data_IF_556309899976
#
_entry.id   IF_556309899976
#
_cell.length_a   1.000
_cell.length_b   1.000
_cell.length_c   1.000
_cell.angle_alpha   90.00
_cell.angle_beta   90.00
_cell.angle_gamma   90.00
#
_symmetry.space_group_name_H-M   'P 1'
#
loop_
_entity.id
_entity.type
_entity.pdbx_description
1 polymer ?
#
# COMPACT_ATOMS: atom_id res chain seq x y z
N UNK A 1 20.05 15.25 -5.41
CA UNK A 1 18.95 14.68 -4.18
C UNK A 1 19.18 16.06 -3.22
N UNK A 2 19.97 16.36 -2.51
CA UNK A 2 19.98 17.75 -1.70
C UNK A 2 18.93 19.35 -2.27
N UNK A 3 18.93 19.40 -3.58
CA UNK A 3 18.55 20.54 -4.05
C UNK A 3 16.65 20.63 -4.06
N UNK A 4 16.55 19.14 -4.46
CA UNK A 4 14.69 18.80 -3.96
C UNK A 4 14.08 18.94 -2.75
N UNK A 5 14.57 18.04 -1.82
CA UNK A 5 14.24 17.87 -0.73
C UNK A 5 14.07 19.31 -0.39
N UNK A 6 14.45 20.77 -0.75
CA UNK A 6 14.60 21.91 -0.24
C UNK A 6 13.41 22.67 -0.88
N UNK A 7 12.80 22.05 -2.23
CA UNK A 7 11.82 22.65 -2.73
C UNK A 7 10.28 22.23 -2.62
N UNK A 8 10.46 20.77 -1.54
CA UNK A 8 9.35 19.91 -1.42
C UNK A 8 8.96 20.65 0.13
N UNK A 9 9.81 20.64 0.76
CA UNK A 9 10.13 21.61 1.97
C UNK A 9 9.73 22.58 2.27
N UNK A 10 9.95 23.71 0.79
CA UNK A 10 9.22 24.78 0.83
C UNK A 10 7.67 25.00 0.73
N UNK A 11 7.51 23.79 -0.26
CA UNK A 11 5.93 23.43 -0.59
C UNK A 11 5.12 22.79 0.69
N UNK A 12 6.08 22.52 1.78
CA UNK A 12 4.93 21.74 2.69
C UNK A 12 5.03 22.96 4.23
N UNK A 13 6.49 23.53 4.06
CA UNK A 13 6.42 24.79 5.14
C UNK A 13 5.19 26.10 5.39
N UNK A 14 4.66 26.34 4.25
CA UNK A 14 3.65 26.68 4.22
C UNK A 14 2.48 26.54 3.88
N UNK A 15 2.04 25.27 4.08
CA UNK A 15 0.81 24.78 3.84
C UNK A 15 -0.05 24.42 5.24
N UNK A 16 -1.23 24.76 4.83
CA UNK A 16 -2.44 24.60 6.09
C UNK A 16 -2.90 23.75 6.00
N UNK A 17 -2.79 22.46 7.55
CA UNK A 17 -2.73 21.32 7.79
C UNK A 17 -4.51 20.98 8.11
N UNK A 18 -5.38 21.99 8.31
CA UNK A 18 -6.82 21.83 8.64
C UNK A 18 -7.59 21.14 7.83
N UNK A 19 -7.57 21.41 6.54
CA UNK A 19 -8.08 20.43 5.57
C UNK A 19 -7.35 19.02 5.15
N UNK A 20 -6.52 18.93 5.51
CA UNK A 20 -5.84 17.69 4.80
C UNK A 20 -5.90 16.73 5.38
N UNK A 21 -6.28 15.35 4.67
CA UNK A 21 -7.20 13.96 5.50
C UNK A 21 -6.19 13.35 6.38
N UNK A 22 -6.77 12.52 6.97
CA UNK A 22 -5.60 11.75 7.80
C UNK A 22 -4.45 10.62 7.48
N UNK A 23 -5.18 10.50 6.60
CA UNK A 23 -4.34 9.14 5.73
C UNK A 23 -3.00 10.12 4.93
N UNK A 24 -3.35 11.39 4.81
CA UNK A 24 -2.38 12.06 3.89
C UNK A 24 -1.74 12.97 5.32
N UNK A 25 -2.25 13.01 6.30
CA UNK A 25 -1.01 13.35 7.08
C UNK A 25 -0.10 12.43 7.79
N UNK A 26 -0.36 11.25 7.68
CA UNK A 26 -0.41 9.96 8.08
C UNK A 26 1.28 9.73 7.11
N UNK A 27 1.05 10.27 5.67
CA UNK A 27 1.90 10.05 4.98
C UNK A 27 3.08 11.58 5.22
N UNK A 28 2.49 12.62 5.23
CA UNK A 28 3.34 13.54 5.25
C UNK A 28 4.37 13.78 6.85
N UNK A 29 3.84 13.39 8.00
CA UNK A 29 4.55 12.96 9.17
C UNK A 29 5.81 12.11 9.14
N UNK A 30 5.45 11.14 8.16
CA UNK A 30 6.73 9.92 8.08
C UNK A 30 7.44 11.03 6.97
N UNK A 31 7.56 11.30 5.75
CA UNK A 31 8.43 12.45 5.19
C UNK A 31 9.03 13.42 6.06
N UNK A 32 8.35 14.31 6.56
CA UNK A 32 8.78 15.34 7.32
C UNK A 32 9.89 15.32 8.42
N UNK A 33 9.85 13.90 9.24
CA UNK A 33 10.50 13.63 10.42
C UNK A 33 11.74 13.89 10.21
N UNK A 34 12.50 14.41 9.29
CA UNK A 34 13.66 14.56 8.94
C UNK A 34 14.50 15.92 8.31
N UNK A 35 13.41 16.39 7.92
CA UNK A 35 13.26 17.65 7.24
C UNK A 35 12.92 19.14 8.66
N UNK A 36 11.56 18.92 8.75
CA UNK A 36 10.78 19.68 10.26
C UNK A 36 10.50 18.88 11.23
N UNK A 37 11.28 18.46 12.21
CA UNK A 37 10.57 17.74 13.72
C UNK A 37 9.52 18.34 13.99
N UNK A 38 9.34 19.87 14.30
CA UNK A 38 8.57 20.66 14.92
C UNK A 38 7.23 20.22 13.87
N UNK A 39 7.13 20.59 12.66
CA UNK A 39 6.33 20.16 12.28
C UNK A 39 5.53 19.13 11.92
N UNK A 40 6.83 18.31 12.27
CA UNK A 40 6.11 16.69 12.05
C UNK A 40 5.29 16.51 13.97
N UNK A 41 6.08 16.67 14.59
CA UNK A 41 4.86 16.90 16.25
C UNK A 41 4.10 17.21 16.09
N UNK A 42 3.52 18.55 15.27
CA UNK A 42 2.26 19.37 15.40
C UNK A 42 1.68 18.43 14.62
N UNK A 43 1.90 17.81 13.80
CA UNK A 43 0.81 16.64 12.70
C UNK A 43 0.21 14.97 13.95
N UNK A 44 1.45 14.89 14.75
CA UNK A 44 1.59 13.84 15.67
C UNK A 44 0.54 14.30 17.02
N UNK A 45 0.79 15.27 17.41
CA UNK A 45 -0.13 15.93 18.23
C UNK A 45 -1.22 16.03 17.82
N UNK A 46 -1.67 16.66 16.57
CA UNK A 46 -3.34 16.17 16.23
C UNK A 46 -3.71 14.87 16.37
N UNK A 47 -2.64 13.78 15.84
CA UNK A 47 -3.12 12.30 16.16
C UNK A 47 -3.46 12.14 17.61
N UNK A 48 -2.92 12.31 18.46
CA UNK A 48 -3.03 12.37 20.24
C UNK A 48 -4.32 12.96 20.26
N UNK A 49 -4.36 14.38 19.74
CA UNK A 49 -5.67 14.87 20.33
C UNK A 49 -7.12 14.11 19.60
N UNK A 50 -6.99 13.64 18.71
CA UNK A 50 -8.28 13.29 17.87
C UNK A 50 -8.37 11.75 18.17
N UNK A 51 -7.42 11.34 18.50
CA UNK A 51 -7.37 10.08 18.84
C UNK A 51 -8.74 9.42 19.90
N UNK A 52 -9.70 8.74 19.92
CA UNK A 52 -10.74 8.26 20.46
C UNK A 52 -10.70 7.56 21.90
N UNK A 53 -11.36 7.55 23.03
CA UNK A 53 -10.93 6.35 23.76
C UNK A 53 -10.85 4.87 23.36
N UNK A 54 -11.11 4.73 22.57
CA UNK A 54 -11.25 2.96 21.92
C UNK A 54 -10.12 3.02 21.19
N UNK A 55 -9.21 3.72 20.98
CA UNK A 55 -8.13 3.99 20.09
C UNK A 55 -8.10 4.50 18.74
N UNK A 56 -9.24 4.48 17.94
CA UNK A 56 -9.36 4.98 16.35
C UNK A 56 -8.48 6.29 16.21
N UNK A 57 -8.09 6.22 15.25
CA UNK A 57 -7.43 8.00 14.72
C UNK A 57 -8.36 7.77 13.28
N UNK A 58 -8.69 9.04 13.01
CA UNK A 58 -9.66 8.98 11.70
C UNK A 58 -10.42 10.31 11.30
N UNK A 59 -10.33 10.47 10.18
CA UNK A 59 -11.73 11.51 9.77
C UNK A 59 -12.78 10.68 9.26
N UNK A 60 -12.93 9.54 9.41
CA UNK A 60 -14.63 8.96 8.96
C UNK A 60 -14.25 8.52 7.79
N UNK A 61 -13.39 8.23 6.87
CA UNK A 61 -13.02 7.92 5.81
C UNK A 61 -13.13 5.92 5.81
N UNK A 62 -11.59 6.11 6.22
CA UNK A 62 -11.63 4.47 6.93
C UNK A 62 -10.91 4.19 8.17
N UNK A 63 -11.53 3.90 9.13
CA UNK A 63 -10.92 3.89 10.09
C UNK A 63 -9.59 2.70 10.45
N UNK A 64 -9.87 1.72 9.65
CA UNK A 64 -8.36 0.34 10.00
C UNK A 64 -7.45 1.44 9.12
N UNK A 65 -7.59 1.99 8.10
CA UNK A 65 -6.55 2.40 6.86
C UNK A 65 -6.05 3.78 7.49
N UNK A 66 -6.70 4.63 8.34
CA UNK A 66 -5.74 5.91 8.84
C UNK A 66 -5.55 5.29 10.09
N UNK A 67 -5.99 4.55 10.96
CA UNK A 67 -5.80 4.46 12.26
C UNK A 67 -3.60 3.43 12.03
N UNK A 68 -3.98 2.88 10.81
CA UNK A 68 -2.47 1.53 10.78
C UNK A 68 -1.54 2.66 10.25
N UNK A 69 -2.11 3.38 9.08
CA UNK A 69 -0.60 4.55 8.69
C UNK A 69 -0.41 5.88 10.35
N UNK A 70 -1.22 5.84 10.85
CA UNK A 70 -1.58 6.77 12.10
C UNK A 70 -0.22 5.93 13.23
N UNK A 71 -0.70 5.20 13.56
CA UNK A 71 0.11 4.17 14.48
C UNK A 71 1.85 3.93 14.06
N UNK A 72 1.69 3.23 12.39
CA UNK A 72 3.08 3.65 12.08
C UNK A 72 3.89 4.68 12.30
N UNK A 73 3.22 6.11 11.78
CA UNK A 73 3.75 7.51 11.93
C UNK A 73 4.40 7.73 13.66
N UNK A 74 3.52 7.20 14.10
CA UNK A 74 3.56 7.88 15.85
C UNK A 74 4.59 7.29 16.14
N UNK A 75 4.57 5.21 16.24
CA UNK A 75 5.87 4.97 16.53
C UNK A 75 7.50 5.46 15.67
N UNK A 76 7.63 5.97 15.17
CA UNK A 76 8.61 6.46 14.35
C UNK A 76 8.94 7.61 14.50
N UNK A 77 7.79 8.52 15.11
CA UNK A 77 7.55 9.72 16.08
C UNK A 77 8.61 9.57 17.34
N UNK A 78 8.19 8.98 17.95
CA UNK A 78 8.37 8.21 18.75
C UNK A 78 10.14 7.82 19.20
N UNK A 79 10.15 6.84 17.88
CA UNK A 79 12.04 6.49 17.88
C UNK A 79 12.75 7.84 17.73
N UNK A 80 12.08 9.29 16.80
CA UNK A 80 12.68 10.38 16.31
C UNK A 80 12.85 11.09 17.51
N UNK A 81 12.08 11.52 18.52
CA UNK A 81 11.84 12.31 19.60
C UNK A 81 12.05 11.62 21.41
N UNK A 82 11.59 10.30 21.67
CA UNK A 82 11.81 10.25 22.37
C UNK A 82 10.54 10.58 23.20
N UNK A 83 9.55 10.91 22.82
CA UNK A 83 8.28 11.18 23.42
C UNK A 83 7.22 10.45 23.47
N UNK A 84 6.94 10.05 25.31
CA UNK A 84 6.52 8.91 25.32
C UNK A 84 4.60 8.90 25.17
N UNK A 85 3.82 10.17 24.82
CA UNK A 85 2.80 10.47 24.45
C UNK A 85 2.59 9.64 22.95
N UNK A 86 3.93 9.68 22.01
CA UNK A 86 3.61 9.28 21.06
C UNK A 86 3.35 7.66 20.61
N UNK A 87 4.58 7.02 21.58
CA UNK A 87 4.33 5.17 21.86
C UNK A 87 3.21 4.82 22.64
N UNK A 88 2.32 5.61 23.22
CA UNK A 88 1.05 5.83 24.51
C UNK A 88 -0.04 5.37 23.19
N UNK A 89 -0.08 6.74 22.21
CA UNK A 89 -0.93 6.50 21.40
C UNK A 89 -0.86 5.49 20.74
N UNK A 90 0.10 4.92 20.02
CA UNK A 90 0.54 4.36 18.80
C UNK A 90 0.00 3.10 19.62
N UNK A 91 0.29 2.74 21.01
CA UNK A 91 -0.01 1.34 21.52
C UNK A 91 -1.32 1.07 21.28
N UNK A 92 -2.48 2.56 21.98
CA UNK A 92 -4.10 2.45 21.80
C UNK A 92 -3.78 2.24 20.54
N UNK A 93 -3.96 2.98 19.35
CA UNK A 93 -4.08 2.39 18.05
C UNK A 93 -3.77 0.77 17.86
N UNK A 94 -2.48 0.36 18.14
CA UNK A 94 -2.78 -0.86 17.86
C UNK A 94 -3.61 -1.98 18.49
N UNK A 95 -4.18 -1.95 19.29
CA UNK A 95 -5.23 -2.05 20.03
C UNK A 95 -6.47 -1.98 19.48
N UNK A 96 -6.81 -0.69 18.92
CA UNK A 96 -7.81 -0.73 18.22
C UNK A 96 -7.82 -1.54 17.07
N UNK A 97 -7.11 -1.58 16.56
CA UNK A 97 -7.16 -1.82 15.20
C UNK A 97 -6.69 -3.94 15.37
N UNK A 98 -6.04 -4.51 16.52
CA UNK A 98 -6.34 -6.05 17.17
C UNK A 98 -8.30 -6.32 17.31
N UNK A 99 -8.55 -5.51 17.87
CA UNK A 99 -9.75 -5.04 18.36
C UNK A 99 -10.59 -5.53 16.85
N UNK A 100 -10.25 -4.52 15.73
CA UNK A 100 -11.15 -4.66 14.70
C UNK A 100 -10.79 -5.82 13.78
N UNK A 101 -9.52 -6.52 14.07
CA UNK A 101 -9.25 -7.81 13.47
C UNK A 101 -10.11 -8.48 13.95
N UNK A 102 -10.32 -8.75 15.41
CA UNK A 102 -11.09 -9.95 16.28
C UNK A 102 -12.51 -9.81 15.49
N UNK A 103 -13.33 -8.26 15.62
CA UNK A 103 -14.43 -8.35 15.15
C UNK A 103 -14.34 -8.47 14.07
N UNK A 104 -13.80 -8.69 13.11
CA UNK A 104 -13.69 -9.24 11.52
C UNK A 104 -13.64 -10.70 11.75
N UNK A 105 -12.88 -11.90 12.14
CA UNK A 105 -13.00 -13.20 12.66
C UNK A 105 -13.58 -13.47 12.99
N UNK A 106 -15.03 -12.36 13.85
CA UNK A 106 -15.98 -13.46 14.32
C UNK A 106 -17.08 -13.18 13.98
N UNK A 107 -17.23 -12.32 13.04
CA UNK A 107 -18.31 -11.95 12.12
C UNK A 107 -18.41 -12.31 10.68
N UNK A 108 -17.34 -12.53 10.03
CA UNK A 108 -17.38 -13.19 8.96
C UNK A 108 -16.49 -15.06 9.05
N UNK A 109 -17.72 -15.29 8.39
CA UNK A 109 -17.13 -17.01 8.06
C UNK A 109 -16.01 -16.97 6.58
N UNK A 110 -15.55 -18.42 6.43
CA UNK A 110 -13.88 -18.73 6.24
C UNK A 110 -15.03 -18.74 4.97
N UNK A 111 -15.37 -17.76 4.27
CA UNK A 111 -16.04 -18.83 2.57
C UNK A 111 -15.24 -18.83 2.04
N UNK A 112 -15.19 -19.37 0.93
CA UNK A 112 -14.48 -20.34 -0.40
C UNK A 112 -15.79 -19.74 -1.80
N UNK A 113 -15.67 -18.55 -2.00
CA UNK A 113 -15.89 -18.04 -2.80
C UNK A 113 -15.11 -18.09 -4.44
N UNK A 114 -15.55 -18.82 -5.39
CA UNK A 114 -14.37 -19.80 -6.74
C UNK A 114 -13.22 -19.38 -6.42
N UNK A 115 -12.55 -20.39 -6.25
CA UNK A 115 -10.88 -20.04 -6.27
C UNK A 115 -10.84 -19.83 -7.30
N UNK A 116 -10.24 -18.45 -7.28
CA UNK A 116 -9.07 -17.50 -8.21
C UNK A 116 -8.54 -19.17 -8.65
N UNK A 117 -8.12 -19.77 -9.86
CA UNK A 117 -7.31 -20.58 -10.51
C UNK A 117 -5.58 -20.19 -9.87
N UNK A 118 -5.79 -19.00 -9.60
CA UNK A 118 -4.57 -18.18 -9.97
C UNK A 118 -3.74 -17.79 -8.71
N UNK A 119 -4.50 -18.13 -7.61
CA UNK A 119 -3.84 -17.96 -5.87
C UNK A 119 -3.05 -19.12 -5.57
N UNK A 120 -1.85 -18.41 -5.39
CA UNK A 120 -0.38 -19.29 -5.57
C UNK A 120 -0.76 -20.15 -4.26
N UNK A 121 -1.61 -20.13 -3.15
CA UNK A 121 -1.79 -21.24 -2.18
C UNK A 121 -3.22 -22.17 -2.33
N UNK A 122 -3.36 -22.61 -3.41
CA UNK A 122 -4.69 -23.14 -3.80
C UNK A 122 -6.10 -22.75 -3.59
N UNK A 123 -5.79 -21.39 -3.41
CA UNK A 123 -6.72 -20.63 -2.86
C UNK A 123 -8.32 -21.01 -2.03
N UNK A 124 -7.37 -22.00 -1.01
CA UNK A 124 -8.42 -22.10 0.27
C UNK A 124 -7.93 -21.65 1.98
N UNK A 125 -8.77 -20.18 1.91
CA UNK A 125 -8.62 -19.73 2.98
C UNK A 125 -8.65 -20.38 4.35
N UNK A 126 -7.63 -20.68 5.07
CA UNK A 126 -7.83 -21.26 6.43
C UNK A 126 -8.03 -20.17 7.38
N UNK A 127 -8.62 -18.47 7.09
CA UNK A 127 -8.89 -17.43 7.92
C UNK A 127 -9.59 -17.03 7.38
N UNK A 128 -10.80 -15.79 7.96
CA UNK A 128 -11.53 -15.00 7.01
C UNK A 128 -10.88 -13.68 6.44
N UNK A 129 -9.61 -13.51 7.20
CA UNK A 129 -8.53 -12.73 6.64
C UNK A 129 -7.92 -13.32 5.22
N UNK A 130 -8.03 -14.12 4.81
CA UNK A 130 -7.37 -14.58 3.44
C UNK A 130 -8.57 -14.18 2.63
N UNK A 131 -9.71 -14.08 2.74
CA UNK A 131 -11.20 -14.61 1.88
C UNK A 131 -11.03 -12.79 1.27
N UNK A 132 -10.87 -12.43 -0.23
CA UNK A 132 -11.10 -11.89 -0.84
C UNK A 132 -12.57 -11.49 -1.11
N UNK A 133 -13.46 -12.39 -0.54
CA UNK A 133 -14.85 -11.19 -0.67
C UNK A 133 -15.11 -10.36 1.02
N UNK A 134 -14.13 -10.72 1.82
CA UNK A 134 -14.48 -10.10 2.72
C UNK A 134 -13.71 -9.06 2.96
N UNK A 135 -12.55 -9.15 2.76
CA UNK A 135 -11.09 -8.37 2.99
C UNK A 135 -10.53 -7.99 1.88
N UNK A 136 -9.41 -6.84 1.90
CA UNK A 136 -9.06 -5.99 1.20
C UNK A 136 -7.47 -6.55 1.37
N UNK A 137 -6.78 -6.54 0.34
CA UNK A 137 -5.12 -6.24 0.74
C UNK A 137 -4.52 -5.13 1.22
N UNK A 138 -5.48 -3.83 0.66
CA UNK A 138 -4.80 -2.55 1.04
C UNK A 138 -5.34 -2.63 2.61
N UNK A 139 -6.20 -2.67 2.95
CA UNK A 139 -6.51 -3.03 4.53
C UNK A 139 -5.20 -3.96 5.24
N UNK A 140 -5.74 -5.12 4.98
CA UNK A 140 -4.07 -6.07 5.59
C UNK A 140 -2.79 -5.10 5.75
N UNK A 141 -2.56 -4.86 4.36
CA UNK A 141 -1.18 -4.01 4.23
C UNK A 141 -1.31 -3.10 5.06
N UNK A 142 -2.03 -1.97 5.29
CA UNK A 142 -1.71 -1.12 6.40
C UNK A 142 -2.28 -1.58 7.86
N UNK A 143 -2.71 -2.25 8.34
CA UNK A 143 -3.03 -2.68 9.59
C UNK A 143 -1.67 -3.66 9.76
N UNK A 144 -0.87 -4.28 8.78
CA UNK A 144 0.29 -4.85 9.13
C UNK A 144 1.30 -3.93 9.13
N UNK A 145 1.00 -3.11 8.51
CA UNK A 145 2.34 -1.92 8.49
C UNK A 145 2.65 -1.43 9.79
N UNK A 146 1.49 -0.78 10.61
CA UNK A 146 0.70 -0.67 11.76
C UNK A 146 1.10 -1.45 13.20
N UNK A 147 0.88 -2.44 13.10
CA UNK A 147 1.55 -3.66 14.06
C UNK A 147 2.20 -4.04 13.87
N UNK A 148 3.02 -4.35 13.01
CA UNK A 148 4.45 -4.79 12.68
C UNK A 148 5.48 -3.89 13.20
N UNK A 149 5.28 -2.71 13.15
CA UNK A 149 6.22 -1.80 13.70
C UNK A 149 6.22 -1.58 15.32
N UNK A 150 4.94 -2.27 15.88
CA UNK A 150 4.70 -1.93 17.34
C UNK A 150 5.22 -3.59 18.14
N UNK A 151 5.83 -4.15 17.07
CA UNK A 151 6.29 -6.05 17.41
C UNK A 151 7.29 -6.18 18.21
N UNK A 152 8.13 -5.06 18.51
CA UNK A 152 8.95 -5.11 19.49
C UNK A 152 8.74 -4.60 21.10
N UNK A 153 7.04 -4.26 21.15
CA UNK A 153 7.08 -3.86 22.42
C UNK A 153 5.92 -4.47 23.01
N UNK A 154 5.58 -5.33 22.78
CA UNK A 154 4.34 -6.72 23.27
C UNK A 154 4.05 -7.84 21.89
N UNK A 155 4.50 -8.79 22.60
CA UNK A 155 4.39 -10.10 22.25
C UNK A 155 3.00 -9.90 21.20
N UNK A 156 2.11 -9.30 21.64
CA UNK A 156 0.36 -9.57 21.42
C UNK A 156 0.47 -8.93 19.72
N UNK A 157 1.22 -8.04 19.38
CA UNK A 157 1.31 -6.88 18.38
C UNK A 157 2.01 -8.00 17.18
N UNK A 158 3.39 -8.55 17.72
CA UNK A 158 4.05 -9.53 17.13
C UNK A 158 3.13 -10.63 16.31
N UNK A 159 2.31 -11.18 17.18
CA UNK A 159 1.69 -12.52 17.17
C UNK A 159 -0.01 -11.80 15.72
N UNK A 160 -0.42 -10.33 15.42
CA UNK A 160 -1.16 -10.47 14.95
C UNK A 160 -0.92 -9.56 13.45
N UNK A 161 0.34 -8.63 13.40
CA UNK A 161 1.46 -8.80 12.34
C UNK A 161 2.07 -10.31 11.23
N UNK A 162 1.99 -11.43 12.40
CA UNK A 162 2.57 -12.33 11.61
C UNK A 162 1.26 -13.22 11.05
N UNK A 163 -0.13 -12.84 11.88
CA UNK A 163 -1.44 -13.24 11.42
C UNK A 163 -1.33 -12.66 9.65
N UNK A 164 -1.58 -11.45 9.92
CA UNK A 164 -1.79 -10.58 8.60
C UNK A 164 -0.77 -10.61 7.51
N UNK A 165 0.55 -11.30 8.07
CA UNK A 165 1.70 -11.01 7.59
C UNK A 165 1.66 -12.44 6.57
N UNK A 166 0.80 -13.61 6.76
CA UNK A 166 0.54 -14.63 7.11
C UNK A 166 -0.49 -15.16 5.82
N UNK A 167 -1.71 -13.94 5.52
CA UNK A 167 -2.44 -13.91 5.55
C UNK A 167 -2.31 -13.13 3.96
N UNK A 168 -1.57 -12.26 3.80
CA UNK A 168 -0.76 -11.50 2.76
C UNK A 168 -0.15 -12.30 1.70
N UNK A 169 0.72 -12.75 2.08
CA UNK A 169 1.10 -13.92 1.53
C UNK A 169 0.74 -15.26 1.09
N UNK A 170 -0.61 -15.53 1.74
CA UNK A 170 -1.41 -16.88 1.31
C UNK A 170 -2.41 -16.18 0.32
N UNK A 171 -3.06 -14.69 0.19
CA UNK A 171 -4.08 -14.16 -0.85
C UNK A 171 -2.89 -13.94 -2.06
N UNK A 172 -1.49 -13.85 -1.92
CA UNK A 172 -0.86 -13.53 -3.22
C UNK A 172 -0.99 -14.55 -4.24
N UNK A 173 -1.07 -14.26 -5.66
CA UNK A 173 -1.26 -14.64 -6.76
C UNK A 173 0.04 -15.33 -7.48
N UNK A 174 -0.23 -16.37 -8.31
CA UNK A 174 1.05 -16.92 -8.73
C UNK A 174 2.17 -15.98 -9.31
N UNK A 175 1.14 -15.00 -9.93
CA UNK A 175 1.56 -14.03 -11.12
C UNK A 175 2.69 -12.89 -9.82
N UNK A 176 2.95 -13.10 -8.37
CA UNK A 176 3.22 -12.12 -7.37
C UNK A 176 2.57 -10.59 -6.95
N UNK A 177 1.04 -10.95 -7.87
CA UNK A 177 0.36 -8.82 -7.04
C UNK A 177 -0.85 -10.10 -6.31
N UNK A 178 -1.92 -8.87 -6.52
CA UNK A 178 -2.96 -9.31 -5.23
C UNK A 178 -3.84 -8.37 -5.90
N UNK A 179 -5.40 -9.30 -5.61
CA UNK A 179 -6.50 -8.82 -6.37
C UNK A 179 -6.71 -7.27 -5.71
N UNK A 180 -7.48 -6.39 -6.21
CA UNK A 180 -8.01 -5.51 -5.61
C UNK A 180 -9.14 -5.58 -4.99
N UNK A 181 -9.72 -5.43 -3.48
CA UNK A 181 -10.03 -5.87 -2.67
C UNK A 181 -11.82 -6.56 -2.68
N UNK A 182 -12.54 -6.78 -1.57
CA UNK A 182 -13.87 -7.16 -1.55
C UNK A 182 -14.26 -7.97 -3.13
N UNK A 183 -13.83 -9.35 -3.77
CA UNK A 183 -14.32 -9.10 -5.27
C UNK A 183 -15.36 -10.49 -4.90
N UNK A 184 -16.02 -11.00 -4.83
CA UNK A 184 -16.98 -12.06 -5.05
C UNK A 184 -16.28 -13.04 -6.08
N UNK A 185 -15.80 -12.99 -7.04
CA UNK A 185 -15.21 -13.21 -8.31
C UNK A 185 -14.02 -12.59 -8.65
N UNK A 186 -12.68 -13.32 -8.23
CA UNK A 186 -11.84 -12.29 -8.44
C UNK A 186 -11.38 -12.55 -10.44
N UNK A 187 -11.06 -11.04 -10.95
CA UNK A 187 -10.79 -11.26 -12.69
C UNK A 187 -9.37 -10.70 -12.21
N UNK A 188 -8.87 -10.53 -13.88
CA UNK A 188 -7.64 -10.14 -14.07
C UNK A 188 -7.70 -8.47 -13.98
N UNK A 189 -8.30 -7.81 -13.80
CA UNK A 189 -8.67 -6.14 -14.51
C UNK A 189 -8.64 -5.98 -12.75
N UNK A 190 -9.09 -6.69 -11.23
CA UNK A 190 -9.15 -6.39 -10.69
C UNK A 190 -7.57 -6.65 -9.44
N UNK A 191 -6.81 -6.43 -10.63
CA UNK A 191 -5.12 -6.29 -9.97
C UNK A 191 -4.97 -4.74 -10.08
N UNK A 192 -4.50 -4.05 -9.13
CA UNK A 192 -4.42 -2.36 -9.69
C UNK A 192 -2.59 -2.72 -8.48
N UNK A 193 -1.92 -1.77 -9.06
CA UNK A 193 -0.25 -0.98 -8.55
C UNK A 193 -0.65 -0.61 -6.97
N UNK A 194 -1.91 0.04 -7.22
CA UNK A 194 -1.98 0.79 -5.84
C UNK A 194 -2.24 -0.48 -4.77
N UNK A 195 -3.17 -1.72 -5.01
CA UNK A 195 -3.28 -2.51 -3.97
C UNK A 195 -1.97 -3.52 -4.16
N UNK A 196 -1.28 -3.40 -4.73
CA UNK A 196 -0.22 -4.26 -4.46
C UNK A 196 1.06 -3.55 -3.86
N UNK A 197 1.29 -2.04 -3.97
CA UNK A 197 2.30 -1.50 -3.00
C UNK A 197 1.94 -1.58 -1.42
N UNK A 198 0.57 -1.42 -1.36
CA UNK A 198 -0.05 -1.28 0.55
C UNK A 198 0.03 -2.43 0.73
N UNK A 199 -0.28 -3.97 0.28
CA UNK A 199 0.44 -5.02 0.41
C UNK A 199 1.75 -5.48 0.93
N UNK A 200 2.58 -4.85 -0.37
CA UNK A 200 4.23 -4.67 -0.03
C UNK A 200 4.32 -3.77 1.56
N UNK A 201 3.87 -2.57 1.33
CA UNK A 201 3.90 -1.95 2.74
C UNK A 201 3.92 -2.65 4.08
N UNK A 202 3.21 -3.59 4.35
CA UNK A 202 2.70 -4.49 5.26
C UNK A 202 3.36 -5.23 5.40
N UNK A 203 4.18 -6.40 4.53
CA UNK A 203 4.92 -7.68 4.52
C UNK A 203 6.80 -6.58 4.68
N UNK A 204 6.64 -5.90 4.05
CA UNK A 204 7.96 -4.99 3.84
C UNK A 204 8.62 -4.92 6.04
N UNK A 205 7.38 -3.81 6.36
CA UNK A 205 7.44 -3.92 7.67
C UNK A 205 7.06 -5.31 8.30
N UNK A 206 6.62 -6.18 8.32
CA UNK A 206 6.17 -7.70 8.84
C UNK A 206 8.09 -8.48 8.57
N UNK A 207 8.27 -8.32 7.57
CA UNK A 207 10.15 -8.47 7.95
C UNK A 207 10.98 -8.32 7.90
N UNK A 208 10.71 -7.06 8.07
CA UNK A 208 11.73 -6.11 8.81
C UNK A 208 11.66 -6.45 10.41
N UNK A 209 10.63 -6.22 11.03
CA UNK A 209 10.56 -6.82 12.33
C UNK A 209 10.35 -8.34 13.19
N UNK A 210 10.04 -9.18 11.80
CA UNK A 210 9.56 -10.20 12.30
C UNK A 210 10.99 -11.94 11.59
N UNK A 211 11.08 -11.02 10.63
CA UNK A 211 12.29 -12.26 10.00
C UNK A 211 12.35 -13.13 9.30
N UNK A 212 10.96 -13.25 8.90
CA UNK A 212 10.26 -14.16 8.76
C UNK A 212 10.56 -14.38 6.29
N UNK A 213 11.68 -15.08 5.98
CA UNK A 213 12.00 -14.90 4.61
C UNK A 213 10.81 -15.53 3.63
N UNK A 214 9.86 -16.05 3.99
CA UNK A 214 8.44 -15.78 3.05
C UNK A 214 8.23 -14.63 3.04
N UNK A 215 8.11 -13.42 3.78
CA UNK A 215 7.83 -11.81 3.52
C UNK A 215 8.52 -11.67 2.11
N UNK A 216 9.64 -11.60 2.22
CA UNK A 216 10.77 -10.97 1.46
C UNK A 216 10.44 -11.62 -0.07
N UNK A 217 10.38 -13.20 0.26
CA UNK A 217 9.88 -13.89 -1.14
C UNK A 217 8.92 -13.11 -1.94
N UNK A 218 7.72 -13.05 -1.21
CA UNK A 218 6.50 -12.41 -1.66
C UNK A 218 7.02 -11.21 -2.29
N UNK A 219 7.42 -10.38 -1.61
CA UNK A 219 8.34 -8.73 -1.53
C UNK A 219 9.03 -8.98 -2.79
N UNK A 220 9.51 -10.31 -3.66
CA UNK A 220 10.50 -10.17 -4.46
C UNK A 220 9.64 -10.40 -5.60
N UNK A 221 8.25 -11.31 -5.93
CA UNK A 221 7.61 -11.56 -6.25
C UNK A 221 6.78 -10.46 -7.05
N UNK A 222 6.32 -9.63 -6.39
CA UNK A 222 5.39 -8.63 -6.54
C UNK A 222 6.09 -7.48 -7.26
N UNK A 223 7.30 -7.20 -7.08
CA UNK A 223 9.00 -6.61 -7.71
C UNK A 223 8.76 -7.17 -9.33
N UNK A 224 8.89 -8.22 -9.49
CA UNK A 224 8.87 -9.31 -10.36
C UNK A 224 7.06 -9.17 -11.71
N UNK A 225 6.50 -8.32 -10.74
CA UNK A 225 5.10 -8.50 -11.15
C UNK A 225 5.12 -6.63 -11.49
N UNK A 226 5.34 -5.70 -10.88
CA UNK A 226 5.74 -4.62 -10.87
C UNK A 226 6.18 -4.63 -12.38
N UNK A 227 7.56 -4.92 -12.25
CA UNK A 227 8.43 -5.07 -14.19
C UNK A 227 8.22 -5.31 -14.82
N UNK A 228 7.15 -6.14 -14.99
CA UNK A 228 6.72 -7.00 -15.77
C UNK A 228 5.23 -5.88 -16.61
N UNK A 229 4.93 -4.92 -15.22
CA UNK A 229 3.71 -4.40 -15.62
C UNK A 229 4.15 -2.60 -16.13
N UNK A 230 5.84 -2.69 -16.50
CA UNK A 230 6.52 -1.71 -16.19
C UNK A 230 6.69 -1.26 -17.86
N UNK A 231 6.08 -0.49 -18.45
CA UNK A 231 6.44 0.06 -20.03
C UNK A 231 7.39 0.69 -20.30
N UNK A 232 8.03 1.72 -19.33
CA UNK A 232 9.49 2.44 -19.42
C UNK A 232 8.86 4.10 -19.16
N UNK A 233 7.50 4.63 -18.23
CA UNK A 233 7.41 5.54 -17.50
C UNK A 233 6.33 4.87 -16.72
N UNK A 234 5.36 4.12 -16.99
CA UNK A 234 4.06 3.81 -16.29
C UNK A 234 4.15 2.29 -15.58
N UNK A 235 3.24 1.70 -14.66
CA UNK A 235 2.63 0.58 -14.57
C UNK A 235 1.27 1.02 -14.29
N UNK A 236 0.42 -0.23 -15.17
CA UNK A 236 -0.78 -0.21 -15.12
C UNK A 236 -1.52 0.03 -13.96
N UNK A 237 -2.42 0.73 -13.57
CA UNK A 237 -3.54 0.97 -12.59
C UNK A 237 -4.38 0.57 -13.39
N UNK A 238 -5.50 -0.31 -12.89
CA UNK A 238 -6.39 -1.57 -13.68
C UNK A 238 -7.67 -0.12 -13.44
N UNK A 239 -7.60 0.80 -13.37
CA UNK A 239 -9.04 1.71 -12.80
C UNK A 239 -9.10 3.00 -14.12
N UNK A 240 -9.77 2.31 -15.76
CA UNK A 240 -9.67 3.47 -16.61
C UNK A 240 -11.09 2.32 -17.46
N UNK A 241 -12.08 2.31 -16.67
CA UNK A 241 -12.90 1.06 -17.99
C UNK A 241 -14.01 1.94 -18.36
N UNK A 242 -14.44 3.36 -17.82
CA UNK A 242 -15.86 3.49 -18.41
C UNK A 242 -14.73 4.27 -19.93
N UNK A 243 -14.06 5.48 -19.69
CA UNK A 243 -13.64 6.24 -20.66
C UNK A 243 -13.26 5.15 -22.16
N UNK A 244 -12.36 4.12 -21.44
CA UNK A 244 -11.59 3.61 -22.88
C UNK A 244 -12.70 2.74 -23.18
N UNK A 245 -13.86 1.74 -22.95
CA UNK A 245 -14.66 1.09 -23.03
C UNK A 245 -15.98 1.69 -24.15
N UNK A 246 -15.77 2.78 -23.62
CA UNK A 246 -16.46 3.88 -24.63
C UNK A 246 -15.46 4.49 -26.02
N UNK A 247 -14.55 4.29 -25.39
CA UNK A 247 -13.36 4.72 -26.91
C UNK A 247 -13.51 3.39 -27.57
N UNK A 248 -13.07 2.46 -27.13
CA UNK A 248 -12.96 1.24 -27.86
C UNK A 248 -14.19 0.13 -28.59
N UNK A 249 -15.57 1.17 -27.80
CA UNK A 249 -16.96 0.57 -28.58
C UNK A 249 -16.44 1.26 -29.53
N UNK A 250 -16.02 3.01 -29.55
CA UNK A 250 -16.48 3.77 -30.94
C UNK A 250 -15.65 3.43 -32.10
N UNK A 251 -14.75 2.98 -31.78
CA UNK A 251 -13.61 2.25 -32.59
C UNK A 251 -13.93 0.89 -33.23
N UNK A 252 -15.01 0.42 -32.74
CA UNK A 252 -15.54 -0.84 -32.99
C UNK A 252 -14.50 -1.70 -32.84
N UNK A 253 -13.97 -1.65 -31.83
CA UNK A 253 -12.89 -2.75 -31.24
C UNK A 253 -13.57 -3.99 -29.75
N UNK A 254 -14.68 -3.37 -29.56
CA UNK A 254 -15.38 -3.99 -28.65
C UNK A 254 -16.96 -3.79 -28.78
N UNK A 255 -17.62 -5.10 -28.33
CA UNK A 255 -19.57 -4.85 -28.65
C UNK A 255 -20.02 -3.69 -27.94
N UNK A 256 -21.54 -3.65 -27.94
CA UNK A 256 -22.17 -3.01 -26.81
C UNK A 256 -22.69 -4.09 -26.07
N UNK A 257 -22.30 -4.35 -24.92
CA UNK A 257 -22.86 -5.00 -23.90
C UNK A 257 -23.77 -4.67 -22.66
N UNK A 258 -24.62 -4.64 -22.48
CA UNK A 258 -25.61 -3.92 -21.60
C UNK A 258 -25.16 -4.58 -20.01
N UNK A 259 -23.97 -5.47 -19.73
CA UNK A 259 -23.17 -6.17 -18.90
C UNK A 259 -21.88 -5.45 -18.98
N UNK A 260 -21.03 -4.46 -18.74
CA UNK A 260 -19.68 -3.72 -18.58
C UNK A 260 -18.72 -4.93 -18.40
N UNK A 261 -18.91 -5.83 -17.95
CA UNK A 261 -18.18 -7.43 -17.92
C UNK A 261 -18.16 -7.79 -18.98
N UNK A 262 -16.97 -7.34 -19.83
CA UNK A 262 -17.09 -7.47 -20.99
C UNK A 262 -15.96 -9.07 -21.04
N UNK A 263 -16.31 -9.91 -22.05
CA UNK A 263 -16.33 -11.30 -22.17
C UNK A 263 -15.06 -12.11 -22.01
N UNK A 264 -15.56 -12.89 -20.80
CA UNK A 264 -14.93 -13.41 -19.39
C UNK A 264 -14.01 -14.99 -20.06
N UNK A 265 -14.06 -15.46 -21.03
CA UNK A 265 -14.03 -16.71 -21.17
C UNK A 265 -12.43 -16.60 -21.72
N UNK A 266 -11.88 -15.97 -22.78
CA UNK A 266 -11.04 -15.77 -23.57
C UNK A 266 -9.69 -15.18 -22.52
N UNK A 267 -10.07 -14.86 -21.45
CA UNK A 267 -8.62 -13.93 -20.48
C UNK A 267 -8.69 -14.62 -19.08
N UNK A 268 -9.74 -15.99 -18.60
CA UNK A 268 -9.95 -17.01 -17.43
C UNK A 268 -8.71 -17.74 -17.62
N UNK A 269 -8.25 -17.60 -18.95
CA UNK A 269 -7.24 -19.57 -18.85
C UNK A 269 -5.84 -19.05 -18.92
N UNK A 270 -5.37 -18.02 -19.31
CA UNK A 270 -3.83 -17.63 -19.39
C UNK A 270 -2.95 -16.43 -18.74
N UNK A 271 -1.61 -17.23 -17.94
CA UNK A 271 -0.68 -16.58 -17.51
C UNK A 271 0.27 -15.99 -18.43
N UNK A 272 -0.77 -15.65 -19.76
CA UNK A 272 0.60 -15.07 -20.62
C UNK A 272 0.46 -13.43 -20.91
N UNK A 273 1.49 -12.40 -20.91
CA UNK A 273 1.59 -11.51 -20.60
C UNK A 273 1.10 -10.93 -22.41
N UNK A 274 -0.53 -10.52 -22.49
CA UNK A 274 -0.57 -9.33 -23.12
C UNK A 274 -1.39 -7.97 -22.52
N UNK A 275 -0.93 -7.15 -22.14
CA UNK A 275 -0.56 -6.08 -21.87
C UNK A 275 -0.67 -4.82 -22.63
N UNK A 276 -1.89 -4.73 -23.55
CA UNK A 276 -1.55 -3.29 -24.52
C UNK A 276 -2.33 -2.06 -23.89
N UNK A 277 -0.93 -1.08 -23.52
CA UNK A 277 -1.38 0.41 -23.04
C UNK A 277 -3.00 0.75 -23.65
N UNK A 278 -3.93 0.75 -22.59
CA UNK A 278 -5.37 1.22 -23.35
C UNK A 278 -5.64 2.56 -23.23
N UNK A 279 -4.59 4.18 -22.83
CA UNK A 279 -4.61 5.03 -22.75
C UNK A 279 -3.40 5.83 -22.27
N UNK A 280 -3.01 7.13 -22.88
CA UNK A 280 -2.30 8.24 -22.21
C UNK A 280 -2.31 8.73 -20.57
N UNK A 281 -3.06 8.28 -20.02
CA UNK A 281 -4.06 8.58 -18.93
C UNK A 281 -3.67 7.60 -17.70
N UNK A 282 -2.74 6.58 -17.72
CA UNK A 282 -2.87 5.23 -17.00
C UNK A 282 -1.50 5.27 -15.95
N UNK A 283 -1.45 7.20 -16.09
CA UNK A 283 -0.17 7.03 -15.36
C UNK A 283 0.29 8.47 -14.48
N UNK A 284 -0.38 8.03 -12.87
CA UNK A 284 -0.21 8.61 -12.14
C UNK A 284 0.40 7.72 -10.57
N UNK A 285 -1.04 6.87 -10.42
CA UNK A 285 -0.59 5.83 -9.09
C UNK A 285 0.31 4.72 -9.99
N UNK A 286 0.35 4.42 -10.94
CA UNK A 286 1.27 3.27 -11.31
C UNK A 286 2.81 3.56 -10.88
N UNK A 287 3.16 4.60 -11.84
CA UNK A 287 5.24 4.94 -11.60
C UNK A 287 5.26 5.45 -9.77
N UNK A 288 4.53 6.06 -9.28
CA UNK A 288 4.39 6.43 -7.91
C UNK A 288 4.36 4.56 -7.26
N UNK A 289 3.57 3.98 -7.13
CA UNK A 289 3.89 2.50 -6.99
C UNK A 289 4.86 2.01 -7.21
N UNK A 290 5.59 2.10 -8.16
CA UNK A 290 6.70 1.71 -8.74
C UNK A 290 8.04 2.03 -7.95
N UNK A 291 8.20 3.36 -7.90
CA UNK A 291 8.80 3.73 -7.28
C UNK A 291 8.99 3.83 -5.97
N UNK A 292 7.80 3.50 -4.92
CA UNK A 292 7.72 3.46 -3.91
C UNK A 292 7.88 1.39 -3.55
N UNK A 293 7.40 0.42 -4.55
CA UNK A 293 7.60 -0.82 -4.34
C UNK A 293 9.59 -1.06 -4.37
N UNK A 294 10.08 -0.32 -5.15
CA UNK A 294 11.63 -0.67 -5.23
C UNK A 294 12.47 0.29 -4.51
N UNK A 295 11.40 1.46 -3.92
CA UNK A 295 11.93 1.90 -2.46
C UNK A 295 12.22 1.42 -1.27
N UNK A 296 10.86 0.52 -1.42
CA UNK A 296 11.08 -0.64 -0.29
C UNK A 296 11.99 -1.68 0.23
N UNK A 297 12.20 -2.23 -1.19
CA UNK A 297 13.02 -3.55 -1.59
C UNK A 297 14.47 -2.93 -1.29
N UNK A 298 14.96 -1.55 -1.63
CA UNK A 298 16.19 -0.96 -1.33
C UNK A 298 16.10 -0.79 -0.07
N UNK A 299 15.44 -0.48 0.40
CA UNK A 299 15.23 -0.66 1.91
C UNK A 299 15.70 -1.55 3.01
N UNK A 300 15.24 -3.17 2.21
CA UNK A 300 15.79 -4.53 3.07
C UNK A 300 17.08 -4.52 2.18
N UNK A 301 17.68 -3.42 1.70
CA UNK A 301 19.07 -3.81 1.11
C UNK A 301 19.38 -5.16 -0.26
N UNK A 302 18.13 -4.87 -0.60
CA UNK A 302 17.54 -5.88 -2.04
C UNK A 302 18.06 -4.77 -3.05
N UNK A 303 18.85 -5.43 -4.00
CA UNK A 303 19.74 -4.50 -5.23
C UNK A 303 18.54 -4.72 -6.78
N UNK A 304 18.60 -3.66 -7.09
CA UNK A 304 17.31 -3.08 -7.74
C UNK A 304 18.08 -2.53 -8.85
N UNK A 305 16.86 -2.44 -10.26
CA UNK A 305 17.39 -1.61 -11.28
C UNK A 305 17.64 -0.05 -10.84
N UNK A 306 18.92 0.22 -10.81
CA UNK A 306 18.92 1.74 -10.27
C UNK A 306 18.77 2.53 -11.48
N UNK A 307 18.70 1.73 -12.94
CA UNK A 307 18.64 2.70 -14.09
C UNK A 307 17.14 2.66 -14.61
N UNK A 308 16.66 1.69 -14.13
CA UNK A 308 14.77 2.20 -13.90
C UNK A 308 14.64 2.78 -13.13
N UNK A 309 14.98 2.80 -11.72
CA UNK A 309 14.09 3.50 -10.79
C UNK A 309 14.36 4.91 -10.97
N UNK A 310 15.61 5.32 -11.12
CA UNK A 310 16.37 6.60 -12.25
C UNK A 310 15.17 7.17 -12.97
N UNK A 311 14.91 6.32 -14.20
CA UNK A 311 14.31 6.40 -15.16
C UNK A 311 12.76 6.80 -14.65
N UNK A 312 11.98 6.18 -14.16
CA UNK A 312 11.12 6.47 -13.04
C UNK A 312 11.19 7.52 -12.27
N UNK A 313 11.91 8.15 -11.32
CA UNK A 313 12.25 9.31 -11.04
C UNK A 313 12.17 10.65 -11.87
N UNK A 314 13.25 10.42 -13.05
CA UNK A 314 13.51 11.57 -13.99
C UNK A 314 11.96 11.72 -14.80
N UNK A 315 10.82 10.59 -14.57
CA UNK A 315 9.81 11.00 -15.76
C UNK A 315 8.39 11.52 -14.75
N UNK A 316 8.51 11.38 -13.38
CA UNK A 316 8.14 11.84 -12.79
C UNK A 316 8.47 13.17 -12.59
N UNK A 317 9.74 13.81 -12.17
CA UNK A 317 10.28 15.08 -12.28
C UNK A 317 9.74 16.18 -13.38
N UNK A 318 10.08 15.47 -14.75
CA UNK A 318 10.23 16.14 -15.66
C UNK A 318 8.69 16.13 -16.47
N UNK A 319 7.38 15.63 -15.81
CA UNK A 319 6.16 16.07 -16.57
C UNK A 319 5.13 16.06 -15.61
N UNK A 320 5.41 16.01 -13.97
CA UNK A 320 4.47 16.76 -13.01
C UNK A 320 5.03 18.58 -12.85
N UNK A 321 4.02 19.23 -12.93
CA UNK A 321 4.01 20.34 -12.65
C UNK A 321 3.07 20.74 -11.06
N UNK A 322 2.86 19.31 -10.41
CA UNK A 322 1.87 19.98 -9.28
C UNK A 322 2.70 19.05 -8.01
N UNK A 323 1.91 19.38 -6.86
CA UNK A 323 1.97 18.62 -5.74
C UNK A 323 2.71 17.16 -5.69
N UNK A 324 3.80 16.82 -4.94
CA UNK A 324 4.45 15.61 -5.00
C UNK A 324 3.33 14.81 -4.25
N UNK A 325 3.09 13.65 -4.91
CA UNK A 325 2.09 12.60 -4.14
C UNK A 325 2.62 12.08 -2.96
N UNK A 326 1.80 11.46 -1.56
CA UNK A 326 1.89 11.07 -0.70
C UNK A 326 3.30 9.74 -1.09
N UNK A 327 2.91 8.97 -2.18
CA UNK A 327 3.85 7.76 -2.57
C UNK A 327 5.07 8.02 -2.43
N UNK A 328 5.66 9.11 -3.11
CA UNK A 328 6.39 9.83 -3.59
C UNK A 328 7.58 10.51 -2.89
N UNK A 329 6.73 10.84 -2.12
CA UNK A 329 7.53 11.54 -0.30
C UNK A 329 8.15 10.71 0.43
N UNK A 330 7.11 9.33 0.60
CA UNK A 330 7.66 8.18 1.41
C UNK A 330 8.75 7.68 0.36
N UNK A 331 8.41 7.12 -0.86
CA UNK A 331 9.23 6.23 -1.13
C UNK A 331 11.02 7.33 -1.21
N UNK A 332 11.07 8.82 -1.21
CA UNK A 332 12.28 9.55 -0.94
C UNK A 332 12.36 9.50 0.34
N UNK A 333 11.80 9.25 1.18
CA UNK A 333 12.11 9.32 2.96
C UNK A 333 12.96 7.65 2.80
N UNK A 334 12.13 6.45 2.11
CA UNK A 334 13.22 4.97 2.27
C UNK A 334 14.45 4.94 1.68
N UNK A 335 14.34 5.63 0.08
CA UNK A 335 15.68 5.69 -0.12
C UNK A 335 16.50 6.45 0.71
N UNK A 336 16.34 7.06 1.71
CA UNK A 336 17.34 8.01 2.21
C UNK A 336 17.81 7.16 3.29
N UNK A 337 16.71 6.48 3.62
CA UNK A 337 17.02 5.06 5.18
C UNK A 337 17.16 4.18 4.84
N UNK A 338 17.27 3.75 3.56
CA UNK A 338 18.24 2.38 3.36
C UNK A 338 19.55 2.06 3.85
N UNK A 339 20.63 2.75 4.44
CA UNK A 339 21.39 2.65 5.34
C UNK A 339 21.76 2.85 6.80
N UNK A 340 20.27 3.26 7.07
CA UNK A 340 20.27 2.97 8.75
C UNK A 340 19.42 1.80 9.53
N UNK A 341 20.26 0.94 9.60
CA UNK A 341 20.52 -0.24 10.55
C UNK A 341 20.44 -0.26 11.65
#
# INVERSE_FOLDING_TARGET
MEKQSLKEYKYLKNKDFDNVSVIRLGYLSIFLMDFDIEKTEEILDKFVEMQSSDGEITDNINSKLSTGLCVFSLIKGYEKTGEEKYKDAALKGGDFLIREIEIWKSTNEIKITEISKNARHKGHPESSLECYYWTSPNDLGIMALGLASLSSYNEKYRRYAEELGNALYNMQLENGGWYDGYTRIPARRDQSSWYVVMAMMGLWECYRNLGDERYLESLLEAEKWFSGMWDGGSVYDILAYEGNYIKALNEGRVERSDDLRFDYKRYEETNKRDYVPSSSYTTYYGEHSYLLANSLLINLGVDIDEKKLKKTFDYIMNNRDEDPSNWFLFSLWLVRHRYLK
#
